data_IF_350890475839
#
_entry.id   IF_350890475839
#
_cell.length_a   1.000
_cell.length_b   1.000
_cell.length_c   1.000
_cell.angle_alpha   90.00
_cell.angle_beta   90.00
_cell.angle_gamma   90.00
#
_symmetry.space_group_name_H-M   'P 1'
#
loop_
_entity.id
_entity.type
_entity.pdbx_description
1 polymer ?
#
# COMPACT_ATOMS: atom_id res chain seq x y z
N UNK A 1 11.30 3.59 -19.64
CA UNK A 1 11.80 2.52 -18.10
C UNK A 1 10.97 1.20 -18.67
N UNK A 2 11.06 -0.09 -19.23
CA UNK A 2 10.82 -1.37 -19.01
C UNK A 2 10.63 -2.26 -17.55
N UNK A 3 8.89 -1.53 -16.97
CA UNK A 3 8.99 -2.52 -16.02
C UNK A 3 8.59 -4.08 -16.13
N UNK A 4 9.57 -4.14 -14.94
CA UNK A 4 9.03 -5.82 -15.42
C UNK A 4 8.01 -6.66 -14.81
N UNK A 5 6.74 -6.47 -15.03
CA UNK A 5 5.28 -6.71 -15.07
C UNK A 5 5.12 -8.15 -14.13
N UNK A 6 5.21 -8.90 -15.16
CA UNK A 6 5.23 -10.89 -14.78
C UNK A 6 6.10 -11.01 -13.49
N UNK A 7 7.47 -10.28 -13.64
CA UNK A 7 8.16 -10.50 -12.21
C UNK A 7 7.84 -9.79 -11.17
N UNK A 8 7.14 -8.91 -11.41
CA UNK A 8 6.22 -8.01 -10.18
C UNK A 8 4.94 -9.15 -9.58
N UNK A 9 4.04 -9.43 -10.72
CA UNK A 9 3.66 -10.22 -10.00
C UNK A 9 3.51 -11.73 -9.78
N UNK A 10 4.65 -12.18 -10.11
CA UNK A 10 4.95 -13.25 -9.09
C UNK A 10 5.58 -13.01 -7.87
N UNK A 11 5.68 -11.85 -7.68
CA UNK A 11 6.38 -11.46 -6.22
C UNK A 11 5.48 -11.64 -5.18
N UNK A 12 5.20 -11.19 -3.54
CA UNK A 12 4.68 -11.76 -2.46
C UNK A 12 3.59 -10.92 -2.81
N UNK A 13 2.12 -11.07 -2.05
CA UNK A 13 0.79 -10.97 -2.38
C UNK A 13 0.87 -9.13 -2.65
N UNK A 14 1.30 -8.62 -1.57
CA UNK A 14 1.51 -7.26 -1.62
C UNK A 14 1.73 -6.68 -2.60
N UNK A 15 3.16 -7.10 -3.19
CA UNK A 15 3.61 -6.57 -4.40
C UNK A 15 2.73 -6.83 -5.68
N UNK A 16 2.18 -8.35 -5.78
CA UNK A 16 1.26 -8.20 -6.59
C UNK A 16 -0.13 -7.20 -6.32
N UNK A 17 -0.75 -7.30 -5.74
CA UNK A 17 -1.60 -6.01 -5.31
C UNK A 17 -1.36 -4.57 -5.52
N UNK A 18 -0.47 -4.11 -5.40
CA UNK A 18 -0.03 -2.95 -5.59
C UNK A 18 0.86 -2.86 -7.09
N UNK A 19 1.13 -3.54 -7.67
CA UNK A 19 1.31 -3.54 -9.36
C UNK A 19 0.09 -3.72 -10.13
N UNK A 20 -0.94 -4.07 -9.89
CA UNK A 20 -2.20 -3.88 -10.49
C UNK A 20 -2.85 -3.08 -10.73
N UNK A 21 -2.68 -2.16 -9.07
CA UNK A 21 -3.35 -1.04 -9.18
C UNK A 21 -2.29 0.20 -9.75
N UNK A 22 -1.18 0.32 -9.25
CA UNK A 22 -0.50 1.32 -9.44
C UNK A 22 0.18 1.34 -11.31
N UNK A 23 0.63 -0.27 -10.97
CA UNK A 23 1.54 -0.02 -12.69
C UNK A 23 0.46 -0.47 -13.65
N UNK A 24 -0.32 -1.29 -13.37
CA UNK A 24 -1.14 -1.71 -14.48
C UNK A 24 -2.96 -0.99 -14.48
N UNK A 25 -3.26 -0.29 -13.60
CA UNK A 25 -4.40 0.60 -13.62
C UNK A 25 -5.94 -0.20 -13.39
N UNK A 26 -5.85 -0.93 -12.91
CA UNK A 26 -6.86 -2.13 -12.54
C UNK A 26 -7.64 -1.69 -11.66
N UNK A 27 -8.84 -1.81 -11.44
CA UNK A 27 -10.03 -1.50 -10.81
C UNK A 27 -10.08 -1.94 -9.34
N UNK A 28 -10.03 -1.40 -8.47
CA UNK A 28 -10.72 -2.21 -7.34
C UNK A 28 -11.35 -3.10 -7.21
N UNK A 29 -12.20 -3.54 -8.22
CA UNK A 29 -13.52 -3.89 -8.18
C UNK A 29 -13.12 -5.21 -9.64
N UNK A 30 -11.69 -4.95 -9.58
CA UNK A 30 -11.52 -6.24 -10.73
C UNK A 30 -11.37 -6.99 -9.87
N UNK A 31 -12.03 -8.64 -10.37
CA UNK A 31 -11.85 -10.42 -9.80
C UNK A 31 -10.20 -10.32 -9.35
N UNK A 32 -9.31 -10.05 -10.28
CA UNK A 32 -7.90 -10.41 -9.76
C UNK A 32 -7.25 -9.45 -8.77
N UNK A 33 -7.33 -8.00 -8.82
CA UNK A 33 -7.27 -6.92 -7.85
C UNK A 33 -7.87 -7.80 -6.09
N UNK A 34 -8.99 -8.15 -6.53
CA UNK A 34 -9.84 -8.79 -5.05
C UNK A 34 -9.25 -9.99 -4.73
N UNK A 35 -8.72 -10.78 -5.52
CA UNK A 35 -8.03 -12.18 -5.45
C UNK A 35 -6.45 -11.40 -4.51
N UNK A 36 -5.43 -10.80 -5.11
CA UNK A 36 -4.53 -10.69 -4.54
C UNK A 36 -4.61 -9.54 -3.41
N UNK A 37 -5.58 -9.07 -3.13
CA UNK A 37 -5.97 -8.42 -1.60
C UNK A 37 -6.37 -9.02 -0.86
N UNK A 38 -7.08 -9.97 -1.02
CA UNK A 38 -7.51 -11.31 0.03
C UNK A 38 -6.07 -12.09 0.68
N UNK A 39 -5.07 -12.35 -0.80
CA UNK A 39 -4.02 -13.29 -0.49
C UNK A 39 -3.49 -12.28 0.53
N UNK A 40 -2.96 -11.02 0.10
CA UNK A 40 -2.31 -10.30 1.23
C UNK A 40 -2.78 -10.30 2.61
N UNK A 41 -4.24 -10.24 2.59
CA UNK A 41 -4.90 -10.15 4.23
C UNK A 41 -4.51 -11.58 4.58
N UNK A 42 -4.46 -12.79 4.11
CA UNK A 42 -3.86 -13.95 4.32
C UNK A 42 -2.90 -14.16 4.91
N UNK A 43 -1.62 -13.37 4.62
CA UNK A 43 -0.49 -13.51 4.44
C UNK A 43 -0.17 -13.62 5.91
N UNK A 44 0.53 -14.51 6.53
CA UNK A 44 0.88 -14.53 8.39
C UNK A 44 2.05 -13.19 8.56
N UNK A 45 3.21 -12.60 8.02
CA UNK A 45 3.05 -11.63 8.00
C UNK A 45 2.69 -10.34 8.27
N UNK A 46 1.50 -10.33 7.60
CA UNK A 46 0.52 -9.38 7.47
C UNK A 46 -0.64 -9.18 8.68
N UNK A 47 -0.78 -10.14 8.79
CA UNK A 47 -1.18 -10.84 10.18
C UNK A 47 -0.65 -10.16 11.34
N UNK A 48 0.39 -11.06 11.80
CA UNK A 48 1.46 -10.62 12.83
C UNK A 48 1.40 -9.11 12.97
N UNK A 49 1.86 -8.68 11.52
CA UNK A 49 1.94 -6.79 11.83
C UNK A 49 1.04 -6.03 12.34
N UNK A 50 -0.41 -6.31 11.91
CA UNK A 50 -1.96 -6.17 11.95
C UNK A 50 -2.28 -6.13 13.81
N UNK A 51 -1.78 -7.76 14.02
CA UNK A 51 -1.60 -7.72 15.68
C UNK A 51 -1.03 -7.04 16.23
N UNK A 52 0.43 -6.98 15.95
CA UNK A 52 1.29 -5.69 16.73
C UNK A 52 1.21 -4.14 16.73
N UNK A 53 0.25 -3.90 15.78
CA UNK A 53 -0.10 -2.60 15.66
C UNK A 53 -1.56 -2.76 16.54
N UNK A 54 -2.16 -3.35 16.71
CA UNK A 54 -3.31 -3.06 17.90
C UNK A 54 -2.70 -3.13 18.95
N UNK A 55 -1.51 -3.66 19.14
CA UNK A 55 -1.20 -3.52 20.52
C UNK A 55 -0.38 -2.33 20.80
N UNK A 56 -0.29 -1.47 19.69
CA UNK A 56 0.44 -0.18 20.53
C UNK A 56 0.03 0.40 21.12
N UNK A 57 0.76 0.94 22.34
CA UNK A 57 0.46 1.70 23.62
C UNK A 57 0.34 3.11 23.21
N UNK A 58 0.42 3.61 22.38
CA UNK A 58 0.59 4.99 21.42
C UNK A 58 -0.52 5.92 20.93
N UNK A 59 -0.57 7.22 21.59
CA UNK A 59 -1.99 8.19 20.98
C UNK A 59 -1.24 8.41 19.75
N UNK A 60 -2.04 8.64 18.33
CA UNK A 60 -2.08 8.63 16.71
C UNK A 60 -1.49 9.84 16.86
N UNK A 61 -0.43 10.45 16.98
CA UNK A 61 -0.02 11.71 16.66
C UNK A 61 0.22 11.51 14.98
N UNK A 62 -0.87 11.83 14.19
CA UNK A 62 -0.91 12.48 13.13
C UNK A 62 -0.60 13.85 13.24
N UNK A 63 0.86 14.54 12.49
CA UNK A 63 0.94 15.94 12.46
C UNK A 63 1.52 15.90 10.93
N UNK A 64 0.31 15.62 9.88
CA UNK A 64 0.50 16.18 8.43
C UNK A 64 0.97 17.48 8.42
N UNK A 65 2.47 18.05 8.54
CA UNK A 65 3.06 19.26 8.02
C UNK A 65 2.49 19.51 6.50
N UNK A 66 1.20 20.22 6.51
CA UNK A 66 1.32 21.09 5.29
C UNK A 66 2.59 22.04 5.15
N UNK A 67 3.63 21.88 4.36
CA UNK A 67 4.38 22.93 3.76
C UNK A 67 3.91 23.42 2.97
N UNK A 68 3.36 24.78 2.61
CA UNK A 68 3.77 26.18 2.12
C UNK A 68 3.28 26.97 2.46
N UNK A 69 3.68 28.15 3.72
CA UNK A 69 3.24 29.62 3.22
C UNK A 69 4.85 30.46 3.84
N UNK A 70 5.33 30.91 2.84
CA UNK A 70 6.04 32.42 2.45
C UNK A 70 6.24 32.77 1.09
N UNK A 71 5.40 33.12 0.50
CA UNK A 71 5.19 34.52 -0.29
C UNK A 71 5.42 35.31 -0.01
N UNK A 72 5.95 36.09 -0.68
CA UNK A 72 6.74 37.34 -0.34
C UNK A 72 6.20 38.61 0.32
N UNK A 73 7.12 39.06 1.13
CA UNK A 73 6.16 40.90 1.25
C UNK A 73 7.41 41.82 0.70
N UNK A 74 7.06 42.67 -0.33
CA UNK A 74 7.74 43.89 -0.60
C UNK A 74 8.74 44.61 0.22
#
# INVERSE_FOLDING_TARGET
MNVPIDWLLEGGPWIEYRTRLDLLGQSRQDPQVDSARNAMLANGQVQNLLTELSGWPGTVMIKIREGVQSGGTD
#
